data_IF_937697939622
#
_entry.id   IF_937697939622
#
_cell.length_a   1.000
_cell.length_b   1.000
_cell.length_c   1.000
_cell.angle_alpha   90.00
_cell.angle_beta   90.00
_cell.angle_gamma   90.00
#
_symmetry.space_group_name_H-M   'P 1'
#
loop_
_entity.id
_entity.type
_entity.pdbx_description
1 polymer ?
#
# COMPACT_ATOMS: atom_id res chain seq x y z
N UNK A 1 -33.50 7.83 -22.13
CA UNK A 1 -34.12 8.49 -21.01
C UNK A 1 -32.68 8.30 -20.00
N UNK A 2 -31.45 9.08 -20.06
CA UNK A 2 -30.44 9.28 -19.73
C UNK A 2 -30.89 9.25 -17.59
N UNK A 3 -30.45 8.30 -17.14
CA UNK A 3 -30.39 7.93 -15.24
C UNK A 3 -29.41 9.22 -15.41
N UNK A 4 -29.10 9.79 -14.53
CA UNK A 4 -28.15 10.59 -13.97
C UNK A 4 -26.98 9.90 -13.57
N UNK A 5 -26.09 9.67 -14.23
CA UNK A 5 -24.73 9.15 -14.10
C UNK A 5 -23.47 9.36 -12.97
N UNK A 6 -24.36 10.49 -12.09
CA UNK A 6 -23.49 11.12 -11.17
C UNK A 6 -24.81 10.42 -9.59
N UNK A 7 -25.59 9.80 -9.17
CA UNK A 7 -25.58 9.91 -8.19
C UNK A 7 -24.53 8.24 -8.00
N UNK A 8 -24.10 9.16 -6.78
CA UNK A 8 -23.33 8.25 -5.36
C UNK A 8 -22.10 8.41 -5.26
N UNK A 9 -21.32 9.12 -5.43
CA UNK A 9 -19.78 9.00 -4.74
C UNK A 9 -19.31 10.13 -3.83
N UNK A 10 -20.30 10.86 -3.76
CA UNK A 10 -20.62 11.13 -1.74
C UNK A 10 -21.14 10.12 -0.46
N UNK A 11 -21.37 8.77 -1.13
CA UNK A 11 -22.10 7.64 0.32
C UNK A 11 -20.37 7.36 0.93
N UNK A 12 -20.70 7.52 2.69
CA UNK A 12 -19.87 7.53 3.14
C UNK A 12 -18.97 5.94 3.47
N UNK A 13 -19.34 5.27 2.89
CA UNK A 13 -19.29 4.03 2.78
C UNK A 13 -19.39 3.59 1.55
N UNK A 14 -18.17 2.31 1.17
CA UNK A 14 -17.94 1.07 -0.24
C UNK A 14 -19.13 0.38 -0.23
N UNK A 15 -19.72 -0.12 -1.37
CA UNK A 15 -20.60 -1.31 -1.70
C UNK A 15 -19.38 -2.74 -1.68
N UNK A 16 -20.48 -3.62 -1.40
CA UNK A 16 -19.57 -4.96 -1.06
C UNK A 16 -19.65 -5.19 -2.67
N UNK A 17 -17.57 -5.65 -2.52
CA UNK A 17 -16.94 -5.81 -4.22
C UNK A 17 -17.82 -6.71 -4.21
N UNK A 18 -18.09 -7.95 -3.91
CA UNK A 18 -18.64 -9.63 -4.22
C UNK A 18 -20.03 -9.43 -5.02
N UNK A 19 -20.51 -8.28 -4.57
CA UNK A 19 -22.07 -8.53 -4.89
C UNK A 19 -22.55 -7.20 -5.72
N UNK A 20 -21.73 -6.41 -5.60
CA UNK A 20 -21.77 -4.90 -6.00
C UNK A 20 -21.58 -4.53 -7.71
N UNK A 21 -22.34 -5.04 -8.81
CA UNK A 21 -21.48 -4.57 -10.18
C UNK A 21 -21.57 -3.42 -10.38
N UNK A 22 -20.12 -3.12 -10.82
CA UNK A 22 -18.95 -1.94 -11.06
C UNK A 22 -19.89 -1.49 -12.53
N UNK A 23 -19.70 -0.08 -12.51
CA UNK A 23 -19.75 -0.02 -13.97
C UNK A 23 -18.58 0.02 -14.64
N UNK A 24 -18.72 -0.82 -15.98
CA UNK A 24 -16.91 -0.84 -16.91
C UNK A 24 -16.81 0.46 -17.57
N UNK A 25 -17.54 1.50 -17.56
CA UNK A 25 -17.12 2.96 -17.52
C UNK A 25 -17.78 3.67 -16.94
N UNK A 26 -16.99 4.94 -16.33
CA UNK A 26 -17.56 6.11 -16.05
C UNK A 26 -17.42 7.31 -16.31
N UNK A 27 -18.35 8.50 -16.43
CA UNK A 27 -17.77 9.65 -16.82
C UNK A 27 -17.51 10.77 -15.66
N UNK A 28 -16.23 10.86 -15.93
CA UNK A 28 -15.64 12.07 -14.91
C UNK A 28 -15.33 13.34 -15.41
N UNK A 29 -16.40 14.37 -15.10
CA UNK A 29 -16.17 15.51 -16.16
C UNK A 29 -17.50 15.23 -17.32
N UNK A 30 -16.56 15.71 -18.43
CA UNK A 30 -16.56 15.33 -20.06
C UNK A 30 -15.80 13.99 -20.67
N UNK A 31 -15.07 13.47 -19.71
CA UNK A 31 -14.18 12.11 -20.24
C UNK A 31 -15.14 10.83 -19.57
N UNK A 32 -14.68 9.74 -20.37
CA UNK A 32 -15.06 8.41 -20.18
C UNK A 32 -13.72 7.93 -19.44
N UNK A 33 -14.13 6.96 -18.05
CA UNK A 33 -12.78 6.65 -18.12
C UNK A 33 -13.18 4.54 -17.61
N UNK A 34 -12.39 3.43 -18.43
CA UNK A 34 -12.16 2.56 -17.68
C UNK A 34 -12.67 2.26 -16.67
N UNK A 35 -13.29 1.73 -16.01
CA UNK A 35 -13.18 1.39 -14.06
C UNK A 35 -12.84 0.05 -14.17
N UNK A 36 -12.65 -0.72 -14.58
CA UNK A 36 -12.43 -2.15 -14.46
C UNK A 36 -12.60 -2.95 -13.08
N UNK A 37 -11.22 -1.80 -12.54
CA UNK A 37 -10.89 -2.05 -11.15
C UNK A 37 -10.89 -1.15 -10.18
N UNK A 38 -12.00 0.00 -10.31
CA UNK A 38 -12.25 0.79 -9.81
C UNK A 38 -13.57 0.85 -9.35
N UNK A 39 -13.92 0.84 -7.52
CA UNK A 39 -15.28 0.72 -6.91
C UNK A 39 -15.44 1.98 -6.90
N UNK A 40 -14.70 3.34 -6.45
CA UNK A 40 -15.54 4.84 -6.27
C UNK A 40 -14.23 5.64 -6.87
N UNK A 41 -14.74 6.60 -7.49
CA UNK A 41 -14.12 8.01 -7.64
C UNK A 41 -14.01 8.92 -6.35
N UNK A 42 -13.46 9.70 -5.68
CA UNK A 42 -13.95 10.94 -4.96
C UNK A 42 -13.92 10.97 -3.36
N UNK A 43 -14.07 9.86 -3.19
CA UNK A 43 -14.40 9.41 -1.59
C UNK A 43 -13.17 9.86 -0.88
N UNK A 44 -13.39 10.67 0.39
CA UNK A 44 -12.66 11.44 1.09
C UNK A 44 -11.55 10.43 1.55
N UNK A 45 -10.33 10.80 1.58
CA UNK A 45 -9.13 9.72 1.90
C UNK A 45 -9.20 10.50 3.76
N UNK A 46 -9.63 9.40 4.59
CA UNK A 46 -9.87 9.84 5.59
C UNK A 46 -9.34 8.42 6.63
N UNK A 47 -8.83 8.68 8.11
CA UNK A 47 -8.76 7.07 8.52
C UNK A 47 -10.09 5.94 8.49
N UNK A 48 -11.20 6.46 8.34
CA UNK A 48 -12.23 5.81 8.94
C UNK A 48 -12.92 5.20 7.45
N UNK A 49 -12.50 5.81 6.16
CA UNK A 49 -13.05 5.48 5.03
C UNK A 49 -12.07 4.77 4.43
N UNK A 50 -10.92 4.84 4.66
CA UNK A 50 -9.30 3.78 4.90
C UNK A 50 -9.40 2.74 5.19
N UNK A 51 -9.86 2.52 6.57
CA UNK A 51 -10.18 1.63 7.23
C UNK A 51 -11.38 0.30 6.73
N UNK A 52 -12.69 1.14 6.65
CA UNK A 52 -13.57 0.15 5.86
C UNK A 52 -13.37 0.02 4.23
N UNK A 53 -11.97 0.41 3.41
CA UNK A 53 -11.28 0.12 2.41
C UNK A 53 -10.70 -1.41 2.64
N UNK A 54 -9.83 -1.17 3.59
CA UNK A 54 -9.29 -2.43 3.95
C UNK A 54 -9.80 -3.62 3.97
N UNK A 55 -10.87 -3.08 4.92
CA UNK A 55 -12.02 -4.50 5.18
C UNK A 55 -12.65 -5.34 4.11
N UNK A 56 -12.94 -4.46 3.32
CA UNK A 56 -13.40 -5.10 1.96
C UNK A 56 -12.33 -5.19 0.57
N UNK A 57 -11.12 -5.40 0.98
CA UNK A 57 -10.17 -5.48 -0.25
C UNK A 57 -9.63 -4.25 -1.12
N UNK A 58 -10.40 -3.14 -0.83
CA UNK A 58 -10.19 -2.21 -1.39
C UNK A 58 -9.13 -1.18 -0.96
N UNK A 59 -8.16 -0.21 -2.13
CA UNK A 59 -7.36 0.23 -1.54
C UNK A 59 -7.14 1.73 -2.52
N UNK A 60 -7.07 3.18 -1.84
CA UNK A 60 -6.92 3.73 -2.59
C UNK A 60 -5.35 4.13 -3.20
N UNK A 61 -5.47 4.77 -4.38
CA UNK A 61 -4.17 5.13 -5.57
C UNK A 61 -4.37 6.35 -6.01
N UNK A 62 -3.87 7.60 -5.27
CA UNK A 62 -3.59 8.82 -6.10
C UNK A 62 -3.47 8.53 -7.47
N UNK A 63 -4.17 9.14 -8.70
CA UNK A 63 -3.48 9.70 -9.99
C UNK A 63 -4.26 11.42 -10.48
N UNK A 64 -2.78 11.70 -10.51
CA UNK A 64 -3.12 13.21 -11.14
C UNK A 64 -4.41 13.63 -12.21
N UNK A 65 -4.74 14.59 -11.63
CA UNK A 65 -6.04 15.18 -12.49
C UNK A 65 -7.25 14.26 -12.98
N UNK A 66 -7.23 13.06 -11.93
CA UNK A 66 -8.78 12.54 -11.90
C UNK A 66 -9.10 12.66 -9.80
N UNK A 67 -10.75 12.70 -9.75
CA UNK A 67 -11.20 12.32 -8.22
C UNK A 67 -10.21 10.96 -7.39
N UNK A 68 -10.17 11.14 -6.22
CA UNK A 68 -9.38 9.78 -5.82
C UNK A 68 -10.00 8.55 -5.88
N UNK A 69 -9.35 7.65 -7.16
CA UNK A 69 -9.83 6.07 -6.87
C UNK A 69 -9.18 5.27 -6.32
N UNK A 70 -10.69 4.74 -6.02
CA UNK A 70 -10.15 3.38 -4.31
C UNK A 70 -10.46 2.64 -6.03
N UNK A 71 -9.74 1.18 -5.78
CA UNK A 71 -9.48 -0.22 -6.55
C UNK A 71 -9.47 -1.00 -5.70
N UNK A 72 -10.72 -2.40 -6.17
CA UNK A 72 -10.47 -3.46 -5.68
C UNK A 72 -10.41 -4.22 -7.42
N UNK A 73 -9.17 -4.66 -7.71
CA UNK A 73 -8.73 -5.12 -9.07
C UNK A 73 -9.33 -6.80 -8.66
N UNK A 74 -10.08 -7.56 -9.89
CA UNK A 74 -10.20 -8.46 -9.89
C UNK A 74 -9.35 -9.69 -9.73
N UNK A 75 -7.98 -9.35 -10.31
CA UNK A 75 -7.26 -10.35 -10.48
C UNK A 75 -5.87 -9.72 -9.24
N UNK A 76 -5.58 -10.06 -8.13
CA UNK A 76 -4.79 -9.21 -7.10
C UNK A 76 -3.64 -10.31 -6.95
N UNK A 77 -2.74 -9.05 -6.83
CA UNK A 77 -0.94 -9.71 -6.79
C UNK A 77 -1.21 -9.71 -5.24
N UNK A 78 -0.58 -11.52 -4.90
CA UNK A 78 -0.40 -11.71 -3.27
C UNK A 78 0.72 -12.21 -3.37
N UNK A 79 1.46 -12.02 -1.73
CA UNK A 79 2.63 -13.08 -2.08
C UNK A 79 2.43 -14.02 -1.13
N UNK A 80 2.05 -15.07 -1.24
CA UNK A 80 2.25 -16.09 -0.89
C UNK A 80 3.73 -16.71 -0.28
N UNK A 81 3.84 -17.37 1.27
CA UNK A 81 4.95 -17.22 1.09
C UNK A 81 5.46 -18.40 1.24
N UNK A 82 4.99 -19.94 0.53
CA UNK A 82 5.62 -20.99 0.40
C UNK A 82 5.76 -20.80 -0.99
N UNK A 83 5.36 -19.80 -1.57
CA UNK A 83 5.97 -19.77 -3.24
C UNK A 83 6.92 -18.96 -3.59
N UNK A 84 7.42 -18.39 -2.38
CA UNK A 84 8.00 -17.09 -2.45
C UNK A 84 9.76 -17.32 -3.08
N UNK A 85 10.00 -17.06 -3.95
CA UNK A 85 11.64 -17.41 -4.61
C UNK A 85 12.68 -16.64 -3.89
N UNK A 86 13.55 -17.21 -2.80
CA UNK A 86 14.59 -16.13 -2.89
C UNK A 86 16.03 -16.53 -4.11
N UNK A 87 16.15 -15.76 -3.88
CA UNK A 87 17.30 -16.08 -5.32
C UNK A 87 18.80 -15.96 -4.30
N UNK A 88 19.77 -16.98 -4.79
CA UNK A 88 20.84 -17.45 -4.31
C UNK A 88 21.96 -15.90 -3.58
N UNK A 89 21.63 -15.10 -4.75
CA UNK A 89 22.64 -13.77 -4.12
C UNK A 89 21.98 -13.01 -3.15
N UNK A 90 20.65 -12.95 -3.10
CA UNK A 90 19.74 -12.46 -2.30
C UNK A 90 19.94 -13.32 -0.80
N UNK A 91 19.85 -14.71 -0.85
CA UNK A 91 20.38 -15.28 0.48
C UNK A 91 21.81 -15.31 0.92
N UNK A 92 22.83 -14.98 -0.06
CA UNK A 92 23.93 -14.49 0.24
C UNK A 92 24.18 -13.26 1.14
N UNK A 93 23.15 -12.41 0.18
CA UNK A 93 23.23 -11.15 1.01
C UNK A 93 22.59 -11.11 3.02
N UNK A 94 21.58 -11.95 2.73
CA UNK A 94 21.56 -12.02 3.75
C UNK A 94 22.04 -12.18 4.86
N UNK A 95 22.77 -13.74 4.43
CA UNK A 95 23.58 -13.95 5.64
C UNK A 95 24.56 -13.04 6.20
N UNK A 96 25.02 -11.91 5.62
CA UNK A 96 26.03 -11.08 5.51
C UNK A 96 25.68 -10.14 7.29
N UNK A 97 24.23 -10.29 7.09
CA UNK A 97 23.11 -9.13 8.29
C UNK A 97 24.49 -7.75 8.69
N UNK A 98 23.82 -7.49 7.53
CA UNK A 98 24.76 -5.85 7.32
C UNK A 98 23.23 -4.96 8.25
N UNK A 99 22.33 -5.45 8.21
CA UNK A 99 21.12 -4.33 8.73
C UNK A 99 20.95 -4.77 10.18
N UNK A 100 20.51 -3.59 10.81
CA UNK A 100 19.56 -4.11 11.82
C UNK A 100 18.02 -3.48 11.29
N UNK A 101 17.34 -4.85 11.91
CA UNK A 101 15.95 -4.72 11.74
C UNK A 101 14.64 -4.19 12.49
N UNK A 102 14.37 -3.14 12.44
CA UNK A 102 13.19 -3.03 13.43
C UNK A 102 11.81 -2.45 13.13
N UNK A 103 10.66 -2.88 13.78
CA UNK A 103 9.16 -2.86 13.57
C UNK A 103 8.82 -1.35 14.07
N UNK A 104 7.86 -0.29 13.25
CA UNK A 104 7.28 0.48 14.13
C UNK A 104 8.26 1.64 14.57
N UNK A 105 9.72 2.13 14.53
CA UNK A 105 10.26 2.18 14.74
C UNK A 105 9.94 4.06 14.65
N UNK A 106 10.43 3.91 13.32
CA UNK A 106 10.13 5.24 12.42
C UNK A 106 9.44 5.52 11.23
N UNK A 107 7.97 5.15 11.61
CA UNK A 107 6.81 5.05 10.60
C UNK A 107 7.10 6.19 9.58
N UNK A 108 6.92 7.47 10.37
CA UNK A 108 7.19 8.61 9.68
C UNK A 108 8.61 8.79 8.81
N UNK A 109 9.72 8.20 8.83
CA UNK A 109 10.51 8.14 8.04
C UNK A 109 10.20 7.63 6.78
N UNK A 110 9.98 6.33 7.19
CA UNK A 110 9.59 5.43 6.04
C UNK A 110 8.58 5.84 4.91
N UNK A 111 7.58 6.05 5.41
CA UNK A 111 6.48 6.38 4.68
C UNK A 111 6.66 7.69 3.73
N UNK A 112 7.59 8.82 4.27
CA UNK A 112 8.26 10.08 3.35
C UNK A 112 9.52 9.49 2.66
N UNK A 113 9.96 8.76 2.98
CA UNK A 113 11.18 8.23 2.04
C UNK A 113 10.34 7.68 1.07
N UNK A 114 9.42 6.38 1.03
CA UNK A 114 8.69 5.82 -0.01
C UNK A 114 7.71 7.38 -0.96
N UNK A 115 7.70 8.45 -0.18
CA UNK A 115 7.28 9.40 -1.21
C UNK A 115 8.31 9.78 -2.10
N UNK A 116 9.23 9.96 -1.61
CA UNK A 116 10.81 10.89 -2.14
C UNK A 116 11.27 10.13 -2.74
N UNK A 117 11.55 8.53 -3.18
CA UNK A 117 12.88 7.55 -3.67
C UNK A 117 11.99 7.78 -5.26
N UNK A 118 13.10 7.86 -6.11
CA UNK A 118 12.72 8.43 -7.59
C UNK A 118 12.79 6.16 -7.98
N UNK A 119 11.88 5.85 -8.55
CA UNK A 119 12.20 4.39 -9.42
C UNK A 119 12.56 5.13 -11.02
N UNK A 120 13.17 4.34 -11.72
CA UNK A 120 13.47 4.01 -12.92
C UNK A 120 12.05 4.25 -13.80
N UNK A 121 11.23 4.33 -14.55
CA UNK A 121 9.80 4.45 -15.20
C UNK A 121 9.02 5.17 -14.24
N UNK A 122 8.85 5.70 -12.90
CA UNK A 122 8.09 6.23 -12.52
C UNK A 122 8.32 8.12 -12.84
N UNK A 123 7.03 8.32 -13.49
CA UNK A 123 7.37 10.54 -13.30
C UNK A 123 6.62 10.79 -11.85
N UNK A 124 6.34 10.05 -10.39
CA UNK A 124 6.50 10.79 -9.35
C UNK A 124 5.61 9.62 -8.61
N UNK A 125 5.57 9.53 -7.18
CA UNK A 125 4.71 8.88 -5.95
C UNK A 125 3.44 8.75 -6.09
N UNK A 126 2.82 7.99 -6.10
CA UNK A 126 1.23 8.15 -5.55
C UNK A 126 1.14 8.95 -4.03
N UNK A 127 1.91 8.59 -3.51
CA UNK A 127 1.87 8.96 -1.72
C UNK A 127 1.83 10.55 -1.68
N UNK A 128 1.06 11.19 -1.55
CA UNK A 128 0.70 12.42 -1.83
C UNK A 128 1.32 13.06 0.27
N UNK A 129 1.19 14.07 0.35
CA UNK A 129 0.83 14.73 1.74
C UNK A 129 0.04 13.92 2.65
N UNK A 130 -1.16 14.11 2.05
CA UNK A 130 -2.71 13.81 2.47
C UNK A 130 -2.60 12.00 2.94
N UNK A 131 -1.62 11.47 1.62
CA UNK A 131 -1.49 10.19 2.32
C UNK A 131 -0.58 9.67 3.58
N UNK A 132 -0.03 10.42 3.34
CA UNK A 132 1.35 10.69 4.61
C UNK A 132 0.78 10.84 5.87
N UNK A 133 -0.41 11.88 5.70
CA UNK A 133 -1.12 12.56 7.06
C UNK A 133 -2.08 11.39 7.81
N UNK A 134 -2.80 10.94 6.57
CA UNK A 134 -3.74 9.57 6.95
C UNK A 134 -3.23 8.27 7.15
N UNK A 135 -2.54 7.91 6.44
CA UNK A 135 -1.65 6.39 7.09
C UNK A 135 -0.45 6.82 8.33
N UNK A 136 -0.16 7.83 8.42
CA UNK A 136 0.97 8.18 10.17
C UNK A 136 -0.68 8.15 11.26
N UNK A 137 -1.66 8.53 10.87
CA UNK A 137 -2.70 8.28 12.40
C UNK A 137 -2.84 7.26 12.13
N UNK A 138 -3.12 5.94 10.93
CA UNK A 138 -3.64 4.55 10.98
C UNK A 138 -2.17 3.82 11.56
N UNK A 139 -1.01 4.82 11.42
CA UNK A 139 0.08 3.65 12.07
C UNK A 139 -0.32 4.17 13.99
N UNK A 140 -0.72 5.30 14.20
CA UNK A 140 -0.41 5.97 15.35
C UNK A 140 -2.43 5.12 16.44
N UNK A 141 -2.82 3.98 15.30
CA UNK A 141 -3.95 3.83 15.41
C UNK A 141 -3.96 2.06 15.96
N UNK A 142 -2.34 1.68 15.64
CA UNK A 142 -1.96 0.64 15.85
C UNK A 142 -2.62 -0.89 14.40
N UNK A 143 -3.11 0.54 13.22
CA UNK A 143 -3.37 -0.06 12.22
C UNK A 143 -2.25 -0.39 10.64
N UNK A 144 -1.41 0.58 10.78
CA UNK A 144 -0.92 0.66 9.39
C UNK A 144 1.07 0.49 10.50
N UNK A 145 1.66 -0.10 10.21
CA UNK A 145 2.96 -0.82 10.55
C UNK A 145 3.69 -0.30 9.44
N UNK A 146 5.45 -0.23 9.89
CA UNK A 146 6.24 -0.08 9.26
C UNK A 146 7.69 -0.68 9.47
N UNK A 147 8.47 -1.37 8.76
CA UNK A 147 9.84 -1.94 8.89
C UNK A 147 10.66 -1.63 8.01
N UNK A 148 11.66 -0.96 9.05
CA UNK A 148 12.60 0.16 8.91
C UNK A 148 14.40 -0.93 8.92
N UNK A 149 15.20 -1.31 8.00
CA UNK A 149 16.55 -1.16 8.04
C UNK A 149 17.32 -0.07 7.78
N UNK A 150 18.15 -0.64 9.67
CA UNK A 150 19.35 0.56 9.85
C UNK A 150 20.68 0.47 9.35
N UNK A 151 21.75 0.76 8.76
CA UNK A 151 22.96 0.39 8.51
C UNK A 151 23.58 0.31 9.88
N UNK A 152 25.04 0.57 9.72
CA UNK A 152 25.99 0.30 10.97
C UNK A 152 26.09 0.90 11.91
N UNK A 153 25.65 2.45 11.11
CA UNK A 153 25.89 4.03 11.21
C UNK A 153 24.68 4.66 12.28
N UNK A 154 23.62 3.94 12.32
CA UNK A 154 22.63 4.23 12.28
C UNK A 154 21.71 4.74 11.56
N UNK A 155 22.04 5.15 10.29
CA UNK A 155 21.17 5.67 9.33
C UNK A 155 20.05 4.66 8.89
N UNK A 156 18.96 5.24 8.30
CA UNK A 156 17.92 4.31 7.88
C UNK A 156 18.22 3.95 6.10
N UNK A 157 18.48 3.18 6.06
CA UNK A 157 19.16 1.80 4.80
C UNK A 157 17.54 1.90 3.83
N UNK A 158 16.58 1.32 4.35
CA UNK A 158 16.00 1.28 3.42
C UNK A 158 14.47 0.87 4.64
N UNK A 159 13.10 0.50 3.57
CA UNK A 159 12.17 0.08 4.68
C UNK A 159 10.87 0.14 3.56
N UNK A 160 10.20 -1.05 4.41
CA UNK A 160 8.70 -0.59 3.85
C UNK A 160 7.38 -0.28 4.68
N UNK A 161 6.66 -0.04 4.18
CA UNK A 161 5.08 -0.06 5.31
C UNK A 161 3.91 -0.14 4.92
N UNK A 162 3.27 -0.75 5.64
CA UNK A 162 1.75 -1.46 4.98
C UNK A 162 0.70 -1.71 6.46
N UNK A 163 -0.66 -1.75 5.72
CA UNK A 163 -1.98 -1.81 6.36
C UNK A 163 -2.42 -3.45 6.91
N UNK A 164 -2.15 -3.57 8.36
CA UNK A 164 -2.95 -4.68 8.81
C UNK A 164 -4.27 -5.04 8.85
N UNK A 165 -5.04 -5.52 8.08
CA UNK A 165 -6.41 -5.41 7.56
C UNK A 165 -7.39 -6.71 8.16
N UNK A 166 -6.56 -7.30 9.03
CA UNK A 166 -7.21 -8.26 10.63
C UNK A 166 -7.49 -9.37 9.30
N UNK A 167 -5.93 -9.95 9.40
CA UNK A 167 -6.13 -11.37 8.91
C UNK A 167 -4.84 -11.41 7.54
N UNK A 168 -4.88 -10.20 6.87
CA UNK A 168 -3.69 -9.96 5.62
C UNK A 168 -3.03 -8.46 5.97
N UNK A 169 -1.74 -8.43 6.04
CA UNK A 169 -0.73 -7.36 5.82
C UNK A 169 -0.63 -7.22 4.54
N UNK A 170 -1.10 -6.04 4.07
CA UNK A 170 -1.41 -4.70 2.53
C UNK A 170 0.07 -4.31 2.44
N UNK A 171 0.43 -4.73 1.92
CA UNK A 171 1.95 -4.14 1.66
C UNK A 171 1.81 -2.87 0.67
N UNK A 172 2.15 -1.71 1.25
CA UNK A 172 1.84 -0.60 0.27
C UNK A 172 3.04 -0.15 -0.68
N UNK A 173 4.29 0.19 0.05
CA UNK A 173 5.49 0.54 -0.69
C UNK A 173 6.19 0.33 0.06
N UNK A 174 8.08 0.59 -0.73
CA UNK A 174 8.66 0.17 0.30
C UNK A 174 10.03 1.04 -0.70
N UNK A 175 10.86 1.23 -0.07
CA UNK A 175 12.10 1.99 -0.38
C UNK A 175 13.81 1.53 -0.12
N UNK A 176 14.42 1.73 -0.74
CA UNK A 176 16.08 1.65 -0.34
C UNK A 176 16.90 2.98 -0.75
N UNK A 177 17.76 2.99 0.31
CA UNK A 177 19.10 3.55 -0.30
C UNK A 177 20.33 2.92 -0.56
N UNK A 178 20.66 2.17 0.31
CA UNK A 178 21.29 0.94 -0.35
C UNK A 178 20.68 -0.31 -0.64
N UNK A 179 21.83 -0.88 -1.44
CA UNK A 179 21.49 -2.09 -2.19
C UNK A 179 20.60 -3.39 -1.61
N UNK A 180 19.83 -3.95 -1.47
CA UNK A 180 19.00 -4.94 -1.26
C UNK A 180 17.87 -4.52 0.34
N UNK A 181 18.15 -3.45 1.12
CA UNK A 181 17.65 -2.71 1.79
C UNK A 181 16.54 -2.77 2.19
N UNK A 182 15.46 -2.74 1.33
CA UNK A 182 13.98 -3.21 1.06
C UNK A 182 13.86 -4.90 0.92
N UNK A 183 14.11 -5.25 0.01
CA UNK A 183 14.22 -6.86 -0.03
C UNK A 183 14.22 -7.70 1.08
N UNK A 184 15.54 -7.00 1.77
CA UNK A 184 15.54 -7.54 3.56
C UNK A 184 14.80 -7.75 4.00
N UNK A 185 14.07 -5.84 4.10
CA UNK A 185 13.15 -5.65 5.28
C UNK A 185 11.95 -6.41 4.63
N UNK A 186 11.67 -7.08 3.73
CA UNK A 186 10.55 -7.54 3.46
C UNK A 186 10.80 -9.15 3.58
N UNK A 187 11.95 -9.44 3.45
CA UNK A 187 12.36 -10.63 4.09
C UNK A 187 12.26 -11.38 5.68
N UNK A 188 12.41 -10.06 6.24
CA UNK A 188 12.46 -9.76 7.99
C UNK A 188 10.94 -9.61 8.09
N UNK A 189 10.18 -9.35 7.50
CA UNK A 189 8.46 -9.27 7.59
C UNK A 189 7.96 -10.22 7.74
N UNK A 190 8.35 -11.57 6.55
CA UNK A 190 7.89 -12.45 6.18
C UNK A 190 8.06 -13.57 7.00
N UNK A 191 9.90 -13.21 7.95
CA UNK A 191 10.28 -14.36 8.91
C UNK A 191 9.37 -13.76 9.92
N UNK A 192 9.09 -13.04 10.84
CA UNK A 192 8.31 -12.17 12.01
C UNK A 192 6.98 -12.75 11.68
N UNK A 193 6.08 -12.51 10.48
CA UNK A 193 5.24 -13.22 9.83
C UNK A 193 4.70 -14.36 10.48
N UNK A 194 5.60 -15.36 9.96
CA UNK A 194 5.40 -16.79 10.05
C UNK A 194 6.23 -17.52 11.33
N UNK A 195 6.72 -16.75 12.20
CA UNK A 195 6.85 -17.01 13.65
C UNK A 195 5.52 -16.79 14.08
N UNK A 196 4.63 -15.98 13.66
CA UNK A 196 3.09 -15.88 14.07
C UNK A 196 2.16 -16.55 13.54
N UNK A 197 2.22 -17.38 12.50
CA UNK A 197 1.84 -18.10 12.30
C UNK A 197 1.04 -17.52 10.86
N UNK A 198 1.31 -16.76 10.39
CA UNK A 198 1.28 -15.92 9.16
C UNK A 198 1.64 -16.95 7.95
N UNK A 199 0.90 -16.66 6.43
CA UNK A 199 1.08 -17.57 5.47
C UNK A 199 0.81 -16.64 4.28
#
# INVERSE_FOLDING_TARGET
MTQNLFPQFQKAHFPDPRSYDFPEWVLIGEYFYHAADVVAFGVRLTVETVTEAYRKGIFPWYMRGVPLPWYCPEMRAVLDFDELHITRSLQKVRRQNRFTFTIDRDFGAVIRSCSTVKRPEQGGTWITKDFISVYTELHRRGMAHSVEAWDAEGNLAGGLYGVDAGGVFCGESMFHYQPNASKLSLLFLIDQMRERGGT
#
